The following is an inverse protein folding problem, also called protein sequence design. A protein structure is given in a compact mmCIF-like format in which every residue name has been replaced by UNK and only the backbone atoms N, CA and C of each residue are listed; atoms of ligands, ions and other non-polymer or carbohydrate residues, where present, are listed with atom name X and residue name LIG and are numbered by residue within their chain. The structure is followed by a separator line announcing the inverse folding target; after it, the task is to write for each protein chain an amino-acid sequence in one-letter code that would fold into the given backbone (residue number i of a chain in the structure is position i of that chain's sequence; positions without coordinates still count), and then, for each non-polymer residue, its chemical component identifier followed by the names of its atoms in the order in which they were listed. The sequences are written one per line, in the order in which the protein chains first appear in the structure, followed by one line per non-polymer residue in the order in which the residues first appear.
data_IF_128588162131
#
_entry.id   IF_128588162131
#
_cell.length_a   1.000
_cell.length_b   1.000
_cell.length_c   1.000
_cell.angle_alpha   90.00
_cell.angle_beta   90.00
_cell.angle_gamma   90.00
#
_symmetry.space_group_name_H-M   'P 1'
#
loop_
_entity.id
_entity.type
_entity.pdbx_description
1 polymer ?
#
# COMPACT_ATOMS: atom_id res chain seq x y z
N UNK A 1 -3.69 15.78 -10.84
CA UNK A 1 -4.02 14.42 -10.72
C UNK A 1 -3.82 13.60 -11.99
N UNK A 2 -3.94 14.22 -13.44
CA UNK A 2 -4.50 12.92 -14.11
C UNK A 2 -2.50 12.92 -15.35
N UNK A 3 -1.91 13.85 -14.70
CA UNK A 3 -0.38 13.62 -14.50
C UNK A 3 0.46 12.88 -13.93
N UNK A 4 0.12 13.03 -12.70
CA UNK A 4 0.58 11.89 -11.26
C UNK A 4 -0.39 10.46 -11.60
N UNK A 5 -1.52 10.04 -12.38
CA UNK A 5 -1.70 9.02 -12.37
C UNK A 5 -0.93 8.42 -13.47
N UNK A 6 -0.76 8.87 -14.53
CA UNK A 6 -0.15 8.66 -15.48
C UNK A 6 1.16 8.79 -15.68
N UNK A 7 1.92 8.98 -14.82
CA UNK A 7 3.37 8.99 -14.23
C UNK A 7 3.67 7.30 -13.74
N UNK A 8 2.74 7.39 -12.45
CA UNK A 8 2.41 6.34 -11.80
C UNK A 8 1.80 4.92 -12.54
N UNK A 9 1.37 5.28 -14.02
CA UNK A 9 1.22 3.82 -14.63
C UNK A 9 2.11 3.97 -15.69
N UNK A 10 2.91 4.52 -16.19
CA UNK A 10 4.39 3.95 -16.89
C UNK A 10 5.03 3.27 -15.85
N UNK A 11 5.20 3.60 -14.55
CA UNK A 11 6.36 2.96 -13.87
C UNK A 11 5.47 1.36 -13.74
N UNK A 12 4.33 0.91 -13.64
CA UNK A 12 3.90 -0.29 -13.93
C UNK A 12 4.34 -1.16 -14.83
N UNK A 13 4.88 -1.88 -15.13
CA UNK A 13 5.00 -3.40 -15.73
C UNK A 13 3.34 -3.98 -16.30
N UNK A 14 3.25 -4.21 -17.75
CA UNK A 14 1.55 -4.64 -17.78
C UNK A 14 1.58 -5.97 -17.94
N UNK A 15 2.84 -6.19 -17.86
CA UNK A 15 2.86 -8.23 -17.73
C UNK A 15 2.30 -8.71 -16.20
N UNK A 16 1.55 -9.54 -16.18
CA UNK A 16 1.33 -9.69 -14.62
C UNK A 16 1.96 -10.85 -14.55
N UNK A 17 2.23 -11.17 -13.21
CA UNK A 17 3.05 -12.23 -12.39
C UNK A 17 2.52 -13.13 -11.73
N UNK A 18 1.79 -14.23 -12.41
CA UNK A 18 0.79 -14.86 -11.68
C UNK A 18 1.57 -15.84 -10.51
N UNK A 19 0.97 -15.57 -9.50
CA UNK A 19 1.27 -16.50 -8.44
C UNK A 19 0.03 -17.47 -7.59
N UNK A 20 0.89 -17.78 -6.70
CA UNK A 20 -0.26 -17.99 -5.37
C UNK A 20 -0.52 -16.35 -4.58
N UNK A 21 -1.45 -15.98 -4.14
CA UNK A 21 -1.62 -14.33 -3.35
C UNK A 21 -2.48 -14.90 -2.40
N UNK A 22 -2.07 -13.47 -1.06
CA UNK A 22 -3.15 -13.78 -0.24
C UNK A 22 -4.15 -13.17 -0.66
N UNK A 23 -3.90 -11.68 -1.39
CA UNK A 23 -5.20 -10.89 -1.98
C UNK A 23 -5.34 -10.29 -1.42
N UNK A 24 -4.88 -9.81 0.17
CA UNK A 24 -4.92 -8.44 1.14
C UNK A 24 -4.12 -8.83 2.33
N UNK A 25 -2.61 -8.91 1.34
CA UNK A 25 -1.45 -8.95 2.36
C UNK A 25 -1.10 -7.93 3.29
N UNK A 26 -2.33 -7.04 3.96
CA UNK A 26 -1.89 -5.80 4.76
C UNK A 26 -1.25 -6.64 6.09
N UNK A 27 -0.82 -5.35 7.51
CA UNK A 27 -0.38 -5.94 8.51
C UNK A 27 -1.45 -5.93 9.40
N UNK A 28 -3.04 -5.96 9.28
CA UNK A 28 -3.88 -6.20 10.14
C UNK A 28 -4.26 -7.55 10.01
N UNK A 29 -3.82 -8.53 8.98
CA UNK A 29 -3.95 -10.03 8.25
C UNK A 29 -2.77 -10.92 8.92
N UNK A 30 -1.53 -9.98 9.58
CA UNK A 30 -0.52 -10.70 9.66
C UNK A 30 -0.21 -10.47 11.15
N UNK A 31 -0.18 -11.74 11.75
CA UNK A 31 0.21 -12.28 13.00
C UNK A 31 1.45 -12.75 13.72
N UNK A 32 2.09 -12.13 14.57
CA UNK A 32 3.23 -12.74 15.06
C UNK A 32 3.37 -13.57 16.42
N UNK A 33 3.58 -14.95 16.48
CA UNK A 33 3.04 -15.99 18.05
C UNK A 33 4.73 -15.77 18.28
N UNK A 34 4.51 -14.86 19.46
CA UNK A 34 6.56 -14.51 20.13
C UNK A 34 6.51 -15.69 21.19
N UNK A 35 5.79 -16.91 20.77
CA UNK A 35 6.31 -17.75 21.64
C UNK A 35 6.85 -19.24 20.95
N UNK A 36 5.77 -18.66 19.76
CA UNK A 36 6.83 -19.92 18.48
C UNK A 36 7.96 -19.37 17.63
N UNK A 37 8.36 -17.75 17.54
CA UNK A 37 9.09 -16.76 16.91
C UNK A 37 8.31 -17.10 15.51
N UNK A 38 6.57 -17.02 15.59
CA UNK A 38 5.99 -17.39 13.97
C UNK A 38 5.47 -16.45 13.50
N UNK A 39 4.64 -16.46 12.08
CA UNK A 39 3.74 -15.45 11.93
C UNK A 39 3.11 -16.77 11.16
N UNK A 40 1.66 -16.15 10.99
CA UNK A 40 0.56 -16.56 10.34
C UNK A 40 -0.05 -15.81 9.55
N UNK A 41 -0.27 -15.93 8.66
CA UNK A 41 -1.45 -14.68 7.93
C UNK A 41 -3.18 -15.07 8.07
N UNK A 42 -4.08 -14.50 7.61
CA UNK A 42 -5.49 -14.66 7.91
C UNK A 42 -5.92 -13.71 6.79
N UNK A 43 -7.01 -14.62 6.63
CA UNK A 43 -8.01 -13.62 5.91
C UNK A 43 -7.75 -13.45 4.27
N UNK A 44 -7.12 -14.65 3.57
CA UNK A 44 -7.10 -14.44 2.65
C UNK A 44 -8.03 -14.10 1.37
N UNK A 45 -7.81 -13.19 0.68
CA UNK A 45 -9.19 -12.66 -0.74
C UNK A 45 -10.14 -14.00 -1.28
N UNK A 46 -9.04 -15.02 -1.70
CA UNK A 46 -9.79 -15.97 -2.15
C UNK A 46 -10.67 -16.41 -3.20
N UNK A 47 -10.67 -15.10 -3.94
CA UNK A 47 -11.55 -14.52 -5.45
C UNK A 47 -10.36 -13.86 -6.26
N UNK A 48 -10.59 -14.01 -7.13
CA UNK A 48 -10.11 -13.27 -8.13
C UNK A 48 -10.81 -11.65 -8.63
N UNK A 49 -10.46 -11.01 -9.75
CA UNK A 49 -11.03 -9.87 -9.67
C UNK A 49 -12.73 -9.80 -10.59
N UNK A 50 -12.96 -11.41 -11.09
CA UNK A 50 -14.13 -11.56 -11.81
C UNK A 50 -15.15 -12.11 -10.38
N UNK A 51 -14.93 -12.51 -9.18
CA UNK A 51 -15.33 -12.89 -8.42
C UNK A 51 -15.68 -14.60 -8.12
N UNK A 52 -14.56 -14.90 -9.16
CA UNK A 52 -14.26 -16.52 -8.94
C UNK A 52 -13.52 -16.76 -7.90
N UNK A 53 -13.86 -18.09 -7.45
CA UNK A 53 -12.61 -18.68 -6.37
C UNK A 53 -11.28 -18.81 -7.12
N UNK A 54 -10.45 -18.23 -6.32
CA UNK A 54 -9.03 -18.00 -7.17
C UNK A 54 -7.99 -18.44 -5.60
N UNK A 55 -6.82 -19.11 -5.92
CA UNK A 55 -5.81 -18.64 -5.08
C UNK A 55 -4.66 -17.96 -5.89
N UNK A 56 -4.98 -17.93 -6.98
CA UNK A 56 -3.95 -17.14 -7.69
C UNK A 56 -4.22 -15.23 -8.16
N UNK A 57 -3.43 -14.67 -8.50
CA UNK A 57 -3.06 -13.48 -8.68
C UNK A 57 -1.84 -12.76 -9.36
N UNK A 58 -1.33 -11.66 -9.26
CA UNK A 58 -0.54 -10.98 -9.80
C UNK A 58 0.24 -10.69 -7.77
N UNK A 59 1.19 -11.68 -8.06
CA UNK A 59 2.33 -11.33 -6.35
C UNK A 59 2.49 -9.64 -6.02
N UNK A 60 2.31 -8.98 -7.34
CA UNK A 60 3.10 -7.59 -6.96
C UNK A 60 1.97 -6.94 -6.41
N UNK A 61 0.87 -7.06 -6.47
CA UNK A 61 -0.13 -6.70 -5.49
C UNK A 61 -0.11 -7.54 -3.89
N UNK A 62 0.34 -8.37 -3.55
CA UNK A 62 0.61 -8.75 -2.18
C UNK A 62 1.62 -7.79 -1.52
N UNK A 63 2.87 -7.85 -2.25
CA UNK A 63 3.70 -6.53 -2.12
C UNK A 63 3.10 -5.06 -2.18
N UNK A 64 2.36 -4.89 -2.97
CA UNK A 64 2.48 -3.66 -2.78
C UNK A 64 1.38 -3.72 -1.44
N UNK A 65 0.83 -4.51 -0.97
CA UNK A 65 -0.42 -4.05 0.05
C UNK A 65 0.41 -4.21 1.40
N UNK A 66 1.90 -5.12 1.42
CA UNK A 66 2.96 -4.72 2.48
C UNK A 66 3.29 -3.43 2.45
N UNK A 67 4.03 -2.52 1.84
CA UNK A 67 3.86 -1.53 1.03
C UNK A 67 3.25 -0.54 1.51
N UNK A 68 1.72 -0.39 1.55
CA UNK A 68 0.81 -0.07 1.91
C UNK A 68 0.41 0.35 3.19
N UNK A 69 0.87 -0.77 4.09
CA UNK A 69 0.65 -1.02 5.72
C UNK A 69 2.17 -0.37 5.87
N UNK A 70 3.32 -0.67 5.51
CA UNK A 70 4.77 -0.42 6.09
C UNK A 70 4.93 1.01 5.59
N UNK A 71 4.91 1.32 4.97
CA UNK A 71 4.95 2.65 4.20
C UNK A 71 4.06 3.59 3.80
N UNK A 72 3.16 2.86 3.40
CA UNK A 72 2.19 3.93 3.36
C UNK A 72 1.09 4.12 4.69
N UNK A 73 1.52 3.28 5.77
CA UNK A 73 0.86 3.27 7.13
C UNK A 73 -0.59 3.50 7.20
N UNK A 74 -1.53 2.50 6.36
CA UNK A 74 -2.11 2.48 5.78
C UNK A 74 -3.52 1.88 7.22
N UNK A 75 -2.84 1.38 7.66
CA UNK A 75 -3.53 1.22 9.32
C UNK A 75 -3.94 1.82 10.46
N UNK A 76 -2.97 3.02 9.85
CA UNK A 76 -3.38 4.12 11.20
C UNK A 76 -4.29 5.12 10.30
N UNK A 77 -4.15 5.45 9.10
CA UNK A 77 -5.55 5.79 8.72
C UNK A 77 -6.87 5.01 8.63
N UNK A 78 -6.76 3.80 8.20
CA UNK A 78 -8.53 3.01 9.00
C UNK A 78 -8.78 3.00 9.90
N UNK A 79 -7.61 3.02 11.19
CA UNK A 79 -7.86 3.19 13.07
C UNK A 79 -8.06 4.73 12.92
N UNK A 80 -8.18 5.60 12.19
CA UNK A 80 -8.48 7.31 12.59
C UNK A 80 -6.94 7.84 13.02
N UNK A 81 -5.74 7.42 12.96
CA UNK A 81 -5.09 7.83 14.23
C UNK A 81 -4.30 8.62 13.06
N UNK A 82 -4.29 9.08 12.78
CA UNK A 82 -3.38 10.44 12.19
C UNK A 82 -4.44 12.03 12.18
N UNK A 83 -3.54 12.92 11.77
CA UNK A 83 -4.15 14.38 11.84
C UNK A 83 -3.90 15.05 10.23
N UNK A 84 -4.81 16.10 10.20
CA UNK A 84 -4.56 16.43 8.50
C UNK A 84 -4.95 18.20 9.11
N UNK A 85 -4.42 18.74 9.19
CA UNK A 85 -3.84 20.55 8.71
C UNK A 85 -4.45 20.92 7.43
N UNK A 86 -5.48 21.89 6.68
CA UNK A 86 -5.77 21.98 6.14
C UNK A 86 -6.49 23.62 6.04
N UNK A 87 -5.21 24.31 5.19
CA UNK A 87 -5.63 25.73 5.34
C UNK A 87 -5.94 26.45 3.99
N UNK A 88 -6.26 25.54 3.16
CA UNK A 88 -7.06 25.81 1.19
C UNK A 88 -5.96 26.20 0.77
N UNK A 89 -4.80 26.19 1.38
CA UNK A 89 -3.46 26.32 -0.12
C UNK A 89 -2.59 24.87 0.15
N UNK A 90 -2.14 24.26 1.62
CA UNK A 90 -1.34 23.23 1.55
C UNK A 90 -2.37 22.19 2.84
N UNK A 91 -2.26 20.70 2.40
CA UNK A 91 -2.33 19.97 3.11
C UNK A 91 -1.28 19.39 3.69
N UNK A 92 -1.47 19.11 5.15
CA UNK A 92 -0.79 18.36 5.91
C UNK A 92 -0.83 17.46 6.72
N UNK A 93 -0.18 15.88 6.71
CA UNK A 93 -0.65 14.52 6.97
C UNK A 93 0.05 14.37 7.87
N UNK A 94 -0.18 14.40 9.25
CA UNK A 94 0.44 13.92 10.06
C UNK A 94 0.11 12.53 10.21
N UNK A 95 1.16 11.24 10.63
CA UNK A 95 1.32 9.92 10.62
C UNK A 95 1.76 9.41 11.95
N UNK A 96 1.77 8.92 13.01
CA UNK A 96 2.29 8.36 13.72
C UNK A 96 3.78 7.73 13.26
N UNK A 97 4.96 8.19 13.85
CA UNK A 97 6.35 7.90 13.84
C UNK A 97 6.86 6.22 14.10
N UNK A 98 7.62 5.57 13.29
CA UNK A 98 7.99 3.99 13.71
C UNK A 98 9.26 4.38 14.24
N UNK A 99 9.91 4.00 15.42
CA UNK A 99 10.98 3.86 15.87
C UNK A 99 12.07 3.32 15.23
N UNK A 100 11.49 2.40 13.98
CA UNK A 100 12.46 1.89 12.94
C UNK A 100 11.88 2.50 11.68
N UNK A 101 13.17 2.63 10.74
CA UNK A 101 13.17 3.18 9.12
C UNK A 101 12.68 1.77 8.55
N UNK A 102 11.45 1.51 8.35
CA UNK A 102 11.15 0.56 7.66
C UNK A 102 11.23 0.64 6.16
N UNK A 103 11.04 1.76 5.72
CA UNK A 103 11.55 2.08 4.21
C UNK A 103 12.84 1.37 3.58
N UNK A 104 13.68 2.22 4.64
CA UNK A 104 15.02 1.56 4.10
C UNK A 104 15.63 0.20 4.73
N UNK A 105 14.85 -0.62 5.80
CA UNK A 105 14.72 -1.94 5.77
C UNK A 105 13.96 -3.02 4.42
N UNK A 106 13.16 -2.10 4.06
CA UNK A 106 12.60 -2.25 2.55
C UNK A 106 13.22 -2.57 1.46
N UNK A 107 13.45 -1.22 1.05
CA UNK A 107 14.72 -0.43 -0.18
C UNK A 107 15.71 -2.04 -0.19
N UNK A 108 16.16 -2.45 1.19
CA UNK A 108 17.30 -3.28 0.97
C UNK A 108 16.89 -4.70 0.47
N UNK A 109 15.38 -4.88 1.14
CA UNK A 109 15.18 -6.40 0.45
C UNK A 109 14.40 -6.29 -1.13
N UNK A 110 14.12 -5.46 -1.44
CA UNK A 110 14.03 -5.17 -3.00
C UNK A 110 15.34 -5.34 -3.83
N UNK A 111 16.83 -4.71 -3.24
CA UNK A 111 17.97 -5.39 -3.75
C UNK A 111 18.41 -6.02 -4.31
N UNK A 112 17.77 -7.21 -3.62
CA UNK A 112 18.02 -8.55 -4.02
C UNK A 112 17.25 -9.36 -4.77
N UNK A 113 15.96 -8.72 -4.87
CA UNK A 113 14.62 -8.95 -5.15
C UNK A 113 14.73 -9.06 -6.79
N UNK A 114 13.80 -9.85 -7.57
CA UNK A 114 13.46 -9.77 -8.86
C UNK A 114 12.57 -8.76 -9.07
N UNK A 115 11.91 -8.07 -8.16
CA UNK A 115 10.70 -6.95 -8.61
C UNK A 115 11.47 -5.50 -8.13
N UNK A 116 10.82 -5.02 -9.14
CA UNK A 116 11.30 -3.39 -8.56
C UNK A 116 10.74 -2.78 -7.48
N UNK A 117 11.29 -2.32 -6.68
CA UNK A 117 10.70 -1.51 -5.40
C UNK A 117 10.21 -0.20 -6.25
N UNK A 118 10.15 0.40 -6.95
CA UNK A 118 9.63 1.94 -7.80
C UNK A 118 8.20 1.22 -8.62
N UNK A 119 7.91 0.16 -9.18
CA UNK A 119 7.08 -0.62 -9.67
C UNK A 119 6.04 -0.89 -8.51
N UNK A 120 6.50 -1.35 -7.30
CA UNK A 120 6.15 -2.07 -6.01
C UNK A 120 5.04 -0.38 -5.44
N UNK A 121 6.44 0.34 -5.36
CA UNK A 121 5.75 1.20 -5.47
C UNK A 121 4.55 2.18 -5.70
N UNK A 122 4.68 2.34 -7.64
CA UNK A 122 3.28 2.94 -7.96
C UNK A 122 2.14 2.11 -7.96
N UNK A 123 2.36 0.78 -7.61
CA UNK A 123 0.95 0.26 -7.07
C UNK A 123 0.71 0.44 -6.19
N UNK A 124 1.26 0.54 -5.21
CA UNK A 124 0.92 0.89 -3.52
C UNK A 124 0.28 2.34 -3.73
N UNK A 125 0.67 2.89 -4.53
CA UNK A 125 0.00 4.52 -4.62
C UNK A 125 -1.29 4.44 -5.25
N UNK A 126 -1.10 3.56 -6.12
CA UNK A 126 -3.02 2.80 -7.03
C UNK A 126 -3.76 2.33 -5.52
N UNK A 127 -3.11 1.79 -5.18
CA UNK A 127 -4.21 0.94 -4.19
C UNK A 127 -5.08 1.81 -2.93
N UNK A 128 -3.95 3.34 -2.63
CA UNK A 128 -4.13 4.36 -2.05
C UNK A 128 -5.28 4.98 -2.93
N UNK A 129 -5.40 5.30 -3.62
CA UNK A 129 -6.56 5.89 -4.88
C UNK A 129 -7.57 4.84 -4.86
N UNK A 130 -7.45 3.91 -4.91
CA UNK A 130 -8.47 2.46 -5.22
C UNK A 130 -9.07 2.47 -4.44
N UNK A 131 -9.02 3.25 -2.71
CA UNK A 131 -9.74 3.13 -1.50
C UNK A 131 -10.51 4.24 -1.64
N UNK A 132 -10.62 5.22 -2.64
CA UNK A 132 -11.29 6.38 -2.21
C UNK A 132 -12.58 6.07 -2.28
N UNK A 133 -13.54 5.38 -3.24
CA UNK A 133 -14.79 5.35 -3.47
C UNK A 133 -15.36 4.31 -1.92
N UNK A 134 -14.49 3.45 -1.69
CA UNK A 134 -15.00 2.60 -0.60
C UNK A 134 -14.48 3.11 1.17
N UNK A 135 -14.29 4.50 0.70
CA UNK A 135 -14.32 5.28 2.24
C UNK A 135 -15.18 7.07 2.34
N UNK A 136 -16.15 6.57 1.26
CA UNK A 136 -16.91 7.91 1.00
C UNK A 136 -18.02 8.89 1.86
N UNK A 137 -17.86 7.77 2.91
CA UNK A 137 -18.53 8.46 4.33
C UNK A 137 -17.25 8.73 5.23
N UNK A 138 -16.66 8.76 5.13
CA UNK A 138 -15.17 9.37 5.76
C UNK A 138 -14.09 10.50 5.15
N UNK A 139 -14.40 11.42 4.71
CA UNK A 139 -13.99 12.67 3.92
C UNK A 139 -12.19 12.78 4.28
N UNK A 140 -11.85 12.65 5.92
CA UNK A 140 -10.90 13.20 6.39
C UNK A 140 -9.57 11.89 5.62
N UNK A 141 -10.41 10.48 5.74
CA UNK A 141 -9.18 9.57 5.23
C UNK A 141 -9.36 9.30 4.07
N UNK A 142 -10.22 10.07 3.30
CA UNK A 142 -10.12 10.24 1.68
C UNK A 142 -9.08 11.15 1.91
N UNK A 143 -8.97 12.36 2.46
CA UNK A 143 -7.81 13.68 2.46
C UNK A 143 -6.60 12.84 2.44
N UNK A 144 -6.59 11.92 3.32
CA UNK A 144 -5.40 11.32 3.65
C UNK A 144 -4.72 10.41 3.61
N UNK A 145 -5.63 9.31 2.17
CA UNK A 145 -5.23 8.68 0.72
C UNK A 145 -4.42 9.29 0.11
N UNK A 146 -5.28 10.47 -0.37
CA UNK A 146 -4.85 11.23 -1.51
C UNK A 146 -3.50 12.03 -1.24
N UNK A 147 -2.90 12.17 -0.20
CA UNK A 147 -2.20 12.87 0.29
C UNK A 147 -0.67 11.94 0.23
N UNK A 148 -1.02 10.86 0.99
CA UNK A 148 -0.40 9.27 0.87
C UNK A 148 0.17 9.02 -0.65
N UNK A 149 -0.74 9.11 -1.47
CA UNK A 149 -0.41 8.38 -3.03
C UNK A 149 0.61 9.52 -3.45
N UNK A 150 0.25 11.15 -3.17
CA UNK A 150 0.81 12.19 -3.58
C UNK A 150 2.32 12.10 -2.60
N UNK A 151 2.46 11.81 -1.61
CA UNK A 151 3.76 11.45 -1.08
C UNK A 151 4.65 10.02 -1.63
N UNK A 152 4.15 9.17 -1.96
CA UNK A 152 4.68 7.92 -2.70
C UNK A 152 4.84 8.46 -4.31
N UNK A 153 4.13 8.91 -4.59
CA UNK A 153 4.20 9.78 -6.15
C UNK A 153 6.29 10.41 -6.24
N UNK A 154 5.77 11.35 -4.94
CA UNK A 154 7.22 12.25 -5.08
C UNK A 154 8.38 11.81 -4.48
N UNK A 155 7.99 10.03 -4.02
CA UNK A 155 9.29 9.52 -3.74
C UNK A 155 9.71 8.31 -5.25
N UNK A 156 8.54 8.03 -6.11
CA UNK A 156 9.22 7.60 -7.48
C UNK A 156 10.29 8.68 -8.05
N UNK A 157 9.81 9.55 -8.17
CA UNK A 157 10.07 10.98 -9.10
C UNK A 157 11.65 11.60 -8.50
N UNK A 158 12.08 11.44 -7.62
CA UNK A 158 13.09 11.72 -6.56
C UNK A 158 14.30 10.56 -7.42
#
# INVERSE_FOLDING_TARGET
LKEILAEIHKAINPESRSSFVHGDFCFSNILYDFKKNDIKVIDPRGIDFDGNLSIYGDIRYDLAKILHSAIGKYDYIVSDRFHIQDDGETLILELPESSIDLTKLIKKQFETSSFSYTEILALTATLFLSMLPLHYDHPNRQQAFVATAINLYKELTK
#
